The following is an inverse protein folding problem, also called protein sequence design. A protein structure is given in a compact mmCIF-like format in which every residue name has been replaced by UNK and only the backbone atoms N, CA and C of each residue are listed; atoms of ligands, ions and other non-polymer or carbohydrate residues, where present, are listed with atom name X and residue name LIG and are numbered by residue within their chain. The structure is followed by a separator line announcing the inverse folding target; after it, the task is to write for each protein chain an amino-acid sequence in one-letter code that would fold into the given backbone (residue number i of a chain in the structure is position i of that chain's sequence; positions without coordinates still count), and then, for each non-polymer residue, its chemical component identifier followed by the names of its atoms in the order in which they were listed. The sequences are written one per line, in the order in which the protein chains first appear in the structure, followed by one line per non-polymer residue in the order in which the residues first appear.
data_IF_801592303391
#
_entry.id   IF_801592303391
#
_cell.length_a   1.000
_cell.length_b   1.000
_cell.length_c   1.000
_cell.angle_alpha   90.00
_cell.angle_beta   90.00
_cell.angle_gamma   90.00
#
_symmetry.space_group_name_H-M   'P 1'
#
loop_
_entity.id
_entity.type
_entity.pdbx_description
1 polymer ?
#
# COMPACT_ATOMS: atom_id res chain seq x y z
N UNK A 1 79.22 40.41 -39.93
CA UNK A 1 78.28 40.10 -40.85
C UNK A 1 77.33 39.11 -40.11
N UNK A 2 76.04 39.52 -39.69
CA UNK A 2 75.47 38.79 -38.98
C UNK A 2 74.88 37.70 -39.97
N UNK A 3 74.04 36.53 -39.65
CA UNK A 3 73.82 35.53 -40.07
C UNK A 3 72.83 34.25 -39.41
N UNK A 4 71.69 34.73 -38.97
CA UNK A 4 70.62 34.10 -38.73
C UNK A 4 70.30 33.38 -38.42
N UNK A 5 69.62 32.92 -37.02
CA UNK A 5 69.21 31.09 -36.57
C UNK A 5 68.42 30.92 -37.24
N UNK A 6 68.13 29.56 -37.56
CA UNK A 6 67.20 28.86 -38.90
C UNK A 6 66.25 28.50 -37.51
N UNK A 7 65.23 29.48 -37.69
CA UNK A 7 63.36 29.05 -37.06
C UNK A 7 63.22 27.52 -37.05
N UNK A 8 62.72 26.67 -36.36
CA UNK A 8 62.51 25.42 -36.40
C UNK A 8 61.09 25.56 -36.98
N UNK A 9 60.58 25.77 -38.03
CA UNK A 9 59.12 25.61 -38.65
C UNK A 9 58.52 24.30 -38.64
N UNK A 10 57.54 24.15 -37.13
CA UNK A 10 56.90 23.13 -36.73
C UNK A 10 55.60 23.33 -38.22
N UNK A 11 55.25 22.41 -38.52
CA UNK A 11 54.23 22.45 -39.45
C UNK A 11 53.97 22.60 -40.65
N UNK A 12 53.68 21.59 -41.97
CA UNK A 12 53.63 21.80 -43.04
C UNK A 12 54.20 20.45 -43.83
N UNK A 13 54.21 19.61 -44.45
CA UNK A 13 55.33 19.02 -45.37
C UNK A 13 55.19 19.43 -46.36
N UNK A 14 56.03 20.18 -47.09
CA UNK A 14 56.41 21.37 -48.34
C UNK A 14 57.30 19.58 -49.06
N UNK A 15 56.75 19.40 -50.07
CA UNK A 15 57.06 18.83 -51.04
C UNK A 15 58.53 19.25 -51.60
N UNK A 16 59.52 18.94 -51.94
CA UNK A 16 60.96 19.59 -52.70
C UNK A 16 60.06 19.75 -54.00
N UNK A 17 61.00 20.78 -54.59
CA UNK A 17 60.94 21.51 -55.74
C UNK A 17 61.49 20.52 -56.78
N UNK A 18 61.20 20.76 -58.10
CA UNK A 18 62.04 19.75 -59.49
C UNK A 18 63.39 20.10 -59.42
N UNK A 19 64.50 18.94 -59.00
CA UNK A 19 65.78 19.27 -58.68
C UNK A 19 66.39 18.94 -57.49
N UNK A 20 65.24 19.62 -56.07
CA UNK A 20 65.51 18.99 -54.72
C UNK A 20 65.59 17.56 -54.81
N UNK A 21 65.36 17.00 -55.37
CA UNK A 21 65.04 15.30 -55.65
C UNK A 21 66.70 14.97 -55.47
N UNK A 22 67.10 14.65 -55.03
CA UNK A 22 68.30 13.55 -54.72
C UNK A 22 68.42 12.17 -54.81
N UNK A 23 67.42 11.48 -55.54
CA UNK A 23 67.14 10.21 -55.94
C UNK A 23 68.59 8.83 -55.44
N UNK A 24 69.80 9.37 -55.92
CA UNK A 24 70.76 8.72 -56.10
C UNK A 24 71.28 8.51 -54.01
N UNK A 25 70.62 9.48 -53.40
CA UNK A 25 71.26 9.63 -51.68
C UNK A 25 69.90 8.92 -51.25
N UNK A 26 69.02 8.15 -51.69
CA UNK A 26 68.12 7.67 -51.01
C UNK A 26 68.45 6.13 -50.75
N UNK A 27 68.50 5.47 -49.68
CA UNK A 27 68.93 3.80 -49.96
C UNK A 27 68.06 3.24 -50.70
N UNK A 28 68.67 2.35 -51.35
CA UNK A 28 68.61 1.02 -52.27
C UNK A 28 67.29 0.80 -52.07
N UNK A 29 65.98 1.04 -52.95
CA UNK A 29 64.49 0.23 -52.37
C UNK A 29 64.76 -1.00 -52.25
N UNK A 30 64.02 -1.99 -51.39
CA UNK A 30 63.56 -2.66 -50.63
C UNK A 30 64.67 -4.02 -50.95
N UNK A 31 65.78 -4.15 -51.89
CA UNK A 31 66.58 -5.49 -52.43
C UNK A 31 67.33 -6.14 -51.41
N UNK A 32 67.87 -5.53 -50.02
CA UNK A 32 68.71 -6.17 -49.32
C UNK A 32 67.53 -6.01 -47.72
N UNK A 33 67.27 -7.11 -47.24
CA UNK A 33 66.64 -7.28 -45.91
C UNK A 33 67.39 -5.75 -44.97
N UNK A 34 66.97 -5.44 -44.65
CA UNK A 34 67.51 -4.75 -43.16
C UNK A 34 66.26 -5.05 -41.98
N UNK A 35 67.11 -4.87 -40.55
CA UNK A 35 66.59 -5.03 -39.64
C UNK A 35 65.51 -4.03 -39.32
N UNK A 36 64.21 -4.39 -38.58
CA UNK A 36 63.25 -2.93 -38.39
C UNK A 36 63.96 -2.17 -37.74
N UNK A 37 63.99 -0.46 -38.20
CA UNK A 37 63.98 0.98 -37.48
C UNK A 37 62.94 1.35 -36.96
N UNK A 38 62.45 1.46 -35.46
CA UNK A 38 61.26 1.52 -34.85
C UNK A 38 62.06 3.38 -34.04
N UNK A 39 61.14 3.99 -34.28
CA UNK A 39 60.79 5.08 -33.47
C UNK A 39 59.87 5.14 -32.41
N UNK A 40 60.14 5.45 -31.57
CA UNK A 40 59.37 5.66 -29.93
C UNK A 40 59.20 7.31 -30.07
N UNK A 41 57.80 7.56 -30.31
CA UNK A 41 57.33 8.70 -30.14
C UNK A 41 57.65 9.47 -28.76
N UNK A 42 57.50 10.65 -28.26
CA UNK A 42 57.59 11.43 -26.83
C UNK A 42 56.62 10.77 -26.09
N UNK A 43 56.87 10.40 -24.70
CA UNK A 43 56.19 10.18 -24.12
C UNK A 43 54.78 11.78 -23.80
N UNK A 44 53.53 10.65 -23.68
CA UNK A 44 52.46 11.68 -23.65
C UNK A 44 52.33 12.36 -22.40
N UNK A 45 51.77 13.54 -22.02
CA UNK A 45 51.62 14.19 -20.64
C UNK A 45 50.34 12.78 -20.37
N UNK A 46 50.63 12.66 -18.87
CA UNK A 46 49.54 11.93 -17.62
C UNK A 46 48.49 13.03 -17.84
N UNK A 47 46.81 12.76 -17.92
CA UNK A 47 45.93 13.42 -18.10
C UNK A 47 45.93 13.86 -16.38
N UNK A 48 45.68 14.72 -15.78
CA UNK A 48 45.26 15.34 -14.20
C UNK A 48 43.84 14.80 -13.82
N UNK A 49 42.88 14.27 -15.01
CA UNK A 49 41.48 14.20 -15.14
C UNK A 49 41.22 12.48 -14.36
N UNK A 50 42.04 11.69 -14.87
CA UNK A 50 42.41 10.30 -14.42
C UNK A 50 42.73 10.03 -12.89
N UNK A 51 41.04 10.01 -12.33
CA UNK A 51 41.44 9.31 -10.88
C UNK A 51 41.43 7.89 -10.58
N UNK A 52 43.01 7.78 -10.86
CA UNK A 52 43.40 6.27 -10.92
C UNK A 52 43.54 6.23 -9.86
N UNK A 53 43.21 5.35 -8.60
CA UNK A 53 43.56 5.19 -6.62
C UNK A 53 44.35 4.73 -7.08
N UNK A 54 44.80 5.23 -5.26
CA UNK A 54 46.73 4.17 -5.35
C UNK A 54 46.32 2.62 -5.33
N UNK A 55 47.22 1.74 -5.81
CA UNK A 55 47.34 0.49 -5.94
C UNK A 55 46.41 -0.38 -4.74
N UNK A 56 46.57 0.45 -3.43
CA UNK A 56 46.05 0.13 -2.14
C UNK A 56 44.75 0.61 -1.78
N UNK A 57 44.19 1.30 -2.59
CA UNK A 57 42.69 1.95 -2.43
C UNK A 57 41.53 1.15 -3.55
N UNK A 58 42.23 -0.07 -4.35
CA UNK A 58 41.18 -0.80 -4.62
C UNK A 58 40.05 -1.64 -3.19
N UNK A 59 39.36 -1.19 -3.20
CA UNK A 59 38.14 -1.83 -2.32
C UNK A 59 37.18 -2.59 -3.19
N UNK A 60 36.86 -3.93 -2.83
CA UNK A 60 35.87 -4.23 -4.01
C UNK A 60 34.35 -3.65 -2.69
N UNK A 61 33.76 -3.19 -3.81
CA UNK A 61 32.09 -3.02 -2.75
C UNK A 61 31.90 -4.35 -2.39
N UNK A 62 31.56 -3.97 -0.21
CA UNK A 62 30.61 -5.25 0.07
C UNK A 62 29.39 -5.87 -0.69
N UNK A 63 29.97 -7.20 -0.52
CA UNK A 63 28.84 -8.39 -0.99
C UNK A 63 28.20 -8.66 -0.23
N UNK A 64 27.98 -7.96 0.79
CA UNK A 64 27.23 -8.10 2.12
C UNK A 64 25.40 -6.76 1.28
N UNK A 65 24.08 -7.60 1.27
CA UNK A 65 23.06 -6.81 0.78
C UNK A 65 22.86 -6.68 -0.69
N UNK A 66 22.20 -6.24 -1.57
CA UNK A 66 21.36 -6.49 -2.71
C UNK A 66 21.99 -5.30 -3.45
N UNK A 67 23.21 -4.68 -3.62
CA UNK A 67 23.69 -3.77 -4.25
C UNK A 67 25.27 -4.02 -4.81
N UNK A 68 24.94 -4.81 -5.77
CA UNK A 68 26.18 -4.86 -6.80
C UNK A 68 25.41 -4.84 -8.45
N UNK A 69 25.36 -4.22 -9.27
CA UNK A 69 24.84 -4.68 -10.39
C UNK A 69 25.07 -5.27 -11.32
N UNK A 70 26.34 -5.93 -11.11
CA UNK A 70 26.94 -6.62 -11.94
C UNK A 70 27.20 -8.32 -11.25
N UNK A 71 26.45 -8.91 -9.90
CA UNK A 71 27.24 -10.01 -9.30
C UNK A 71 25.81 -10.28 -8.78
N UNK A 72 25.19 -11.29 -8.55
CA UNK A 72 23.83 -11.86 -7.59
C UNK A 72 24.75 -11.51 -6.70
N UNK A 73 23.91 -11.32 -5.20
CA UNK A 73 23.86 -11.06 -3.95
C UNK A 73 23.89 -12.27 -3.14
N UNK A 74 24.59 -12.65 -1.88
CA UNK A 74 24.33 -13.63 -1.29
C UNK A 74 23.52 -13.64 0.10
N UNK A 75 22.43 -14.46 -0.27
CA UNK A 75 21.15 -14.44 1.00
C UNK A 75 22.08 -13.87 1.94
N UNK A 76 21.79 -13.03 2.93
CA UNK A 76 21.64 -12.27 4.16
C UNK A 76 20.73 -12.76 4.80
N UNK A 77 20.94 -13.98 5.53
CA UNK A 77 19.87 -14.00 6.63
C UNK A 77 20.20 -13.97 7.68
N UNK A 78 19.33 -13.18 8.65
CA UNK A 78 19.75 -12.46 9.51
C UNK A 78 18.62 -12.97 11.22
N UNK A 79 18.95 -13.97 11.78
CA UNK A 79 18.18 -14.67 12.87
C UNK A 79 17.91 -13.60 13.96
N UNK A 80 17.82 -13.00 14.11
CA UNK A 80 17.25 -11.96 15.34
C UNK A 80 15.81 -10.63 14.62
N UNK A 81 14.89 -11.61 15.19
CA UNK A 81 13.75 -10.48 15.49
C UNK A 81 14.27 -9.97 16.62
N UNK A 82 14.48 -8.29 16.55
CA UNK A 82 14.11 -7.65 17.60
C UNK A 82 13.29 -8.10 18.51
N UNK A 83 13.30 -8.74 19.68
CA UNK A 83 12.90 -8.65 21.18
C UNK A 83 12.78 -7.45 21.66
N UNK A 84 11.46 -7.19 21.60
CA UNK A 84 10.93 -5.95 22.45
C UNK A 84 11.42 -5.84 23.67
N UNK A 85 12.97 -4.83 23.54
CA UNK A 85 12.94 -4.45 25.24
C UNK A 85 11.81 -4.77 26.36
N UNK A 86 12.36 -5.31 27.28
CA UNK A 86 10.99 -5.38 27.92
C UNK A 86 10.30 -6.51 27.76
N UNK A 87 10.27 -7.56 26.82
CA UNK A 87 9.36 -8.87 26.63
C UNK A 87 9.85 -9.93 27.75
N UNK A 88 8.72 -10.55 27.82
CA UNK A 88 9.01 -11.82 29.37
C UNK A 88 10.63 -12.48 29.54
N UNK A 89 11.22 -12.66 28.32
CA UNK A 89 12.44 -13.03 28.60
C UNK A 89 13.54 -12.22 28.94
N UNK A 90 13.38 -10.87 29.32
CA UNK A 90 14.04 -10.24 30.05
C UNK A 90 13.23 -9.61 31.33
N UNK A 91 11.88 -8.74 30.99
CA UNK A 91 11.19 -8.64 32.53
C UNK A 91 10.55 -10.05 33.24
N UNK A 92 11.19 -10.80 34.31
CA UNK A 92 10.68 -11.97 34.91
C UNK A 92 9.22 -11.25 35.44
N UNK A 93 8.99 -10.60 35.55
CA UNK A 93 7.75 -10.31 36.39
C UNK A 93 5.94 -10.28 35.61
N UNK A 94 6.61 -9.97 34.12
CA UNK A 94 5.62 -10.53 33.00
C UNK A 94 5.53 -12.14 32.88
N UNK A 95 6.21 -12.76 33.58
CA UNK A 95 6.42 -14.37 33.25
C UNK A 95 5.44 -15.14 34.34
N UNK A 96 4.23 -15.47 33.82
CA UNK A 96 3.43 -15.72 35.03
C UNK A 96 4.26 -17.17 35.52
N UNK A 97 3.86 -16.67 36.63
CA UNK A 97 4.37 -17.74 37.98
C UNK A 97 3.67 -19.23 38.23
N UNK A 98 4.62 -19.89 38.41
CA UNK A 98 4.50 -21.48 38.31
C UNK A 98 2.84 -22.15 38.67
N UNK A 99 2.36 -21.78 39.62
CA UNK A 99 0.56 -21.36 39.52
C UNK A 99 -0.41 -20.57 38.76
N UNK A 100 0.18 -19.85 37.98
CA UNK A 100 -0.47 -18.98 37.21
C UNK A 100 -0.75 -19.46 35.74
N UNK A 101 -0.57 -20.75 35.79
CA UNK A 101 -0.77 -21.48 34.43
C UNK A 101 -2.28 -22.28 34.54
N UNK A 102 -2.69 -21.72 34.07
CA UNK A 102 -4.14 -22.65 33.81
C UNK A 102 -4.23 -24.01 33.24
N UNK A 103 -4.85 -24.93 33.58
CA UNK A 103 -4.89 -26.13 33.24
C UNK A 103 -5.39 -26.08 31.44
N UNK A 104 -5.29 -26.66 30.25
CA UNK A 104 -6.30 -26.65 29.26
C UNK A 104 -7.56 -27.13 29.57
N UNK A 105 -8.22 -26.96 28.79
CA UNK A 105 -9.51 -27.71 28.55
C UNK A 105 -9.52 -28.69 27.81
N UNK A 106 -9.66 -30.34 28.28
CA UNK A 106 -10.10 -31.39 27.80
C UNK A 106 -10.76 -31.99 26.58
N UNK A 107 -11.29 -30.39 26.48
CA UNK A 107 -12.44 -30.57 25.19
C UNK A 107 -11.75 -30.11 24.09
N UNK A 108 -10.48 -29.38 24.36
CA UNK A 108 -9.44 -28.92 23.51
C UNK A 108 -8.72 -29.96 22.72
N UNK A 109 -8.73 -31.05 23.05
CA UNK A 109 -7.55 -32.49 22.77
C UNK A 109 -8.21 -33.74 22.89
N UNK A 110 -9.64 -33.96 23.18
CA UNK A 110 -10.51 -34.80 23.23
C UNK A 110 -12.04 -34.39 22.91
N UNK A 111 -12.63 -35.68 22.08
CA UNK A 111 -13.72 -35.20 22.01
C UNK A 111 -14.57 -34.47 22.71
N UNK A 112 -14.98 -33.45 22.12
CA UNK A 112 -15.37 -32.58 23.30
C UNK A 112 -17.42 -33.32 22.93
N UNK A 113 -18.00 -33.27 24.39
CA UNK A 113 -19.45 -33.34 24.24
C UNK A 113 -20.39 -32.26 23.88
N UNK A 114 -21.59 -32.76 23.25
CA UNK A 114 -22.27 -31.67 22.71
C UNK A 114 -22.74 -30.59 23.80
N UNK A 115 -22.30 -29.42 23.62
CA UNK A 115 -23.04 -28.31 24.07
C UNK A 115 -23.91 -27.57 23.89
N UNK A 116 -25.57 -27.71 24.46
CA UNK A 116 -26.61 -26.74 24.25
C UNK A 116 -26.28 -25.34 24.57
N UNK A 117 -26.95 -24.26 23.86
CA UNK A 117 -27.48 -23.33 24.61
C UNK A 117 -28.64 -22.64 24.55
N UNK A 118 -29.36 -22.72 25.19
CA UNK A 118 -30.94 -22.58 25.31
C UNK A 118 -30.52 -20.83 24.92
N UNK A 119 -30.83 -20.29 23.44
CA UNK A 119 -31.19 -18.86 22.96
C UNK A 119 -31.93 -17.70 24.07
N UNK A 120 -31.08 -16.88 24.41
CA UNK A 120 -31.53 -15.94 25.48
C UNK A 120 -33.07 -15.72 25.17
N UNK A 121 -33.94 -15.04 26.17
CA UNK A 121 -35.00 -14.51 25.83
C UNK A 121 -34.69 -13.16 24.67
N UNK A 122 -35.11 -13.36 23.65
CA UNK A 122 -34.98 -11.63 23.14
C UNK A 122 -36.17 -11.24 24.00
N UNK A 123 -35.93 -9.99 24.16
CA UNK A 123 -36.80 -8.63 24.19
C UNK A 123 -38.00 -8.59 23.57
N UNK A 124 -39.00 -8.61 24.28
CA UNK A 124 -40.48 -8.31 23.51
C UNK A 124 -40.09 -7.38 22.54
N UNK A 125 -40.88 -7.42 21.66
CA UNK A 125 -40.57 -5.80 20.72
C UNK A 125 -41.77 -5.32 21.28
N UNK A 126 -41.65 -3.81 22.31
CA UNK A 126 -42.33 -3.40 23.16
C UNK A 126 -43.77 -3.16 21.94
N UNK A 127 -44.43 -3.38 22.90
CA UNK A 127 -45.95 -3.43 22.22
C UNK A 127 -46.52 -2.17 22.01
N UNK A 128 -45.76 -1.53 21.15
CA UNK A 128 -46.28 0.27 21.06
C UNK A 128 -47.78 0.44 20.61
N UNK A 129 -48.30 -0.81 20.49
CA UNK A 129 -50.42 -0.61 19.74
C UNK A 129 -50.98 0.30 20.96
N UNK A 130 -51.05 0.97 20.59
CA UNK A 130 -52.06 1.72 21.34
C UNK A 130 -53.41 1.16 21.45
N UNK A 131 -53.79 0.05 22.23
CA UNK A 131 -54.71 -0.61 22.11
C UNK A 131 -55.87 0.00 22.98
N UNK A 132 -56.97 0.33 22.85
CA UNK A 132 -58.38 0.82 23.46
C UNK A 132 -58.78 0.02 24.18
N UNK A 133 -58.32 0.69 26.02
CA UNK A 133 -59.20 -0.04 26.51
C UNK A 133 -60.87 -0.39 26.39
N UNK A 134 -61.15 -1.27 27.19
CA UNK A 134 -62.30 -1.66 27.85
C UNK A 134 -63.15 0.29 27.86
N UNK A 135 -64.25 0.20 27.13
CA UNK A 135 -64.84 1.75 27.81
C UNK A 135 -64.35 2.97 26.96
N UNK A 136 -62.73 2.80 25.96
CA UNK A 136 -62.49 4.04 25.30
C UNK A 136 -63.52 3.86 23.77
N UNK A 137 -64.21 2.77 23.91
CA UNK A 137 -64.82 2.48 22.01
C UNK A 137 -65.85 3.65 22.00
N UNK A 138 -66.14 4.49 21.45
CA UNK A 138 -66.98 5.65 21.27
C UNK A 138 -67.74 5.61 20.39
N UNK A 139 -68.61 4.40 19.49
CA UNK A 139 -69.29 4.34 18.07
C UNK A 139 -69.99 5.60 17.94
N UNK A 140 -70.39 5.79 18.35
CA UNK A 140 -71.89 7.39 18.50
C UNK A 140 -70.62 8.41 17.74
N UNK A 141 -68.67 8.52 17.98
CA UNK A 141 -68.44 9.24 18.08
C UNK A 141 -67.24 9.03 16.44
N UNK A 142 -67.82 7.86 15.74
CA UNK A 142 -67.61 7.35 14.53
C UNK A 142 -67.51 7.83 13.38
N UNK A 143 -67.18 8.87 12.37
CA UNK A 143 -67.89 8.77 11.14
C UNK A 143 -66.71 8.77 9.89
N UNK A 144 -65.49 8.45 10.48
CA UNK A 144 -64.78 7.72 9.62
C UNK A 144 -65.43 7.44 8.16
N UNK A 145 -66.69 6.75 7.91
CA UNK A 145 -66.97 6.42 6.65
C UNK A 145 -68.63 6.72 6.35
N UNK A 146 -68.82 8.09 7.68
CA UNK A 146 -70.59 8.37 7.04
C UNK A 146 -70.26 10.23 7.65
N UNK A 147 -71.06 11.02 6.66
CA UNK A 147 -70.91 12.03 7.01
C UNK A 147 -71.61 12.82 8.79
N UNK A 148 -72.12 11.74 9.15
CA UNK A 148 -73.17 11.75 10.43
C UNK A 148 -73.00 10.12 11.40
N UNK A 149 -72.88 10.16 12.51
CA UNK A 149 -73.02 9.29 13.69
C UNK A 149 -74.60 8.75 13.15
N UNK A 150 -74.92 7.52 13.47
CA UNK A 150 -76.30 6.81 13.51
C UNK A 150 -76.77 7.65 14.87
N UNK A 151 -78.21 8.09 14.08
CA UNK A 151 -79.28 8.38 15.58
C UNK A 151 -80.70 7.24 15.23
N UNK A 152 -80.51 6.73 16.20
CA UNK A 152 -81.65 5.90 16.91
C UNK A 152 -82.73 6.08 17.61
N UNK A 153 -83.95 6.13 17.27
CA UNK A 153 -85.26 6.43 17.68
C UNK A 153 -86.02 5.57 17.67
N UNK A 154 -86.69 5.13 19.31
CA UNK A 154 -87.53 3.87 19.27
C UNK A 154 -88.92 4.49 19.36
N UNK A 155 -89.68 4.33 18.44
CA UNK A 155 -90.65 5.21 18.77
C UNK A 155 -91.87 4.45 19.83
N UNK A 156 -92.46 4.78 20.91
CA UNK A 156 -93.67 3.88 22.01
C UNK A 156 -94.63 3.73 20.74
N UNK A 157 -94.58 2.54 20.78
CA UNK A 157 -96.18 1.81 20.37
C UNK A 157 -97.04 1.45 21.20
N UNK A 158 -97.64 2.94 20.97
CA UNK A 158 -99.23 2.68 22.11
C UNK A 158 -99.83 1.66 21.90
N UNK A 159 -101.05 1.10 22.60
CA UNK A 159 -101.81 0.40 22.61
C UNK A 159 -103.17 0.80 21.82
N UNK A 160 -103.43 -0.27 21.20
CA UNK A 160 -104.61 -0.41 19.82
C UNK A 160 -105.90 0.37 20.59
N UNK A 161 -106.24 0.51 21.65
CA UNK A 161 -107.12 1.01 22.57
C UNK A 161 -107.07 2.70 23.02
N UNK A 162 -105.49 3.29 22.22
CA UNK A 162 -105.54 4.83 22.84
C UNK A 162 -106.06 5.70 21.72
N UNK A 163 -107.34 6.23 22.33
CA UNK A 163 -108.05 7.52 21.77
C UNK A 163 -107.40 8.33 21.45
N UNK A 164 -106.89 8.70 19.91
CA UNK A 164 -106.47 10.18 20.09
C UNK A 164 -106.75 11.26 20.61
N UNK A 165 -106.36 12.11 20.91
CA UNK A 165 -106.91 13.24 21.32
C UNK A 165 -107.03 14.52 20.56
N UNK A 166 -108.14 14.65 19.81
CA UNK A 166 -108.65 15.32 19.06
C UNK A 166 -108.53 16.94 19.39
N UNK A 167 -107.90 18.11 19.13
CA UNK A 167 -107.95 19.18 19.46
C UNK A 167 -107.67 19.67 18.13
N UNK A 168 -108.83 20.85 18.25
CA UNK A 168 -108.71 21.96 17.06
C UNK A 168 -108.36 22.58 17.59
N UNK A 169 -107.08 22.83 16.78
CA UNK A 169 -106.02 23.99 17.73
C UNK A 169 -106.38 25.56 16.13
N UNK A 170 -107.23 26.27 16.42
CA UNK A 170 -107.34 27.44 15.91
C UNK A 170 -105.84 28.38 15.08
N UNK A 171 -105.45 27.98 14.40
CA UNK A 171 -104.39 29.21 14.26
C UNK A 171 -104.51 30.70 14.92
#
# INVERSE_FOLDING_TARGET
MLGRVRESSTGLFQTPGPGAYSPENAPPCNTQRRPPSYTMGSRTRYRTIDSVPAPNKYCLPALMGPQVPTKPASASYTMSGHCKSGGPSEDLSKTPGPGRYNSTDPSVYLPRQPAFSMLGRHGFPNNATLKPGPGTHNPEKVTVHKPRAPAFSMGIRHSEFVTPLVVNVAD
#
